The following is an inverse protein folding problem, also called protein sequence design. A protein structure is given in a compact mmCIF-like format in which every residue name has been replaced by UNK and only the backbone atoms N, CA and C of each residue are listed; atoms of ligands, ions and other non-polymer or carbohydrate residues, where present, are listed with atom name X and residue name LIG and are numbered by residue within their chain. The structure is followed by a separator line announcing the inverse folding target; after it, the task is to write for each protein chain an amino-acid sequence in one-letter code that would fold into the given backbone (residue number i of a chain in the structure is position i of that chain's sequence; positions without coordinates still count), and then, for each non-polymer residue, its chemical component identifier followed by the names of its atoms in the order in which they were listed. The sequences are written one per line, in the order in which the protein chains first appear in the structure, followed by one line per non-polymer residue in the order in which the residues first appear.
data_IF_296028081470
#
_entry.id   IF_296028081470
#
_cell.length_a   1.000
_cell.length_b   1.000
_cell.length_c   1.000
_cell.angle_alpha   90.00
_cell.angle_beta   90.00
_cell.angle_gamma   90.00
#
_symmetry.space_group_name_H-M   'P 1'
#
loop_
_entity.id
_entity.type
_entity.pdbx_description
1 polymer ?
#
# COMPACT_ATOMS: atom_id res chain seq x y z
N UNK A 1 14.98 -3.73 8.43
CA UNK A 1 16.49 -4.62 7.22
C UNK A 1 16.39 -3.24 6.43
N UNK A 2 17.97 -2.87 6.76
CA UNK A 2 18.89 -1.69 6.10
C UNK A 2 18.48 -1.63 4.81
N UNK A 3 18.95 -0.50 4.03
CA UNK A 3 19.39 -0.15 2.90
C UNK A 3 20.69 -0.96 2.20
N UNK A 4 20.62 -1.55 0.72
CA UNK A 4 21.88 -2.19 0.33
C UNK A 4 21.63 -1.38 -0.84
N UNK A 5 23.03 -1.03 -0.68
CA UNK A 5 23.87 -0.34 -1.67
C UNK A 5 24.69 -1.03 -2.61
N UNK A 6 24.20 -0.84 -3.90
CA UNK A 6 25.32 -1.96 -5.00
C UNK A 6 26.13 -0.85 -5.75
N UNK A 7 27.26 -1.25 -5.62
CA UNK A 7 28.42 -0.44 -6.78
C UNK A 7 29.09 -1.79 -7.45
N UNK A 8 29.03 -1.50 -8.46
CA UNK A 8 29.36 -2.35 -9.93
C UNK A 8 31.11 -1.82 -9.78
N UNK A 9 31.72 -2.60 -9.63
CA UNK A 9 33.16 -3.05 -9.72
C UNK A 9 33.79 -2.28 -11.47
N UNK A 10 34.03 -1.65 -11.61
CA UNK A 10 35.23 -1.46 -13.09
C UNK A 10 36.41 -2.06 -13.25
N UNK A 11 35.88 -2.94 -13.86
CA UNK A 11 37.28 -3.91 -14.88
C UNK A 11 37.26 -5.19 -14.65
N UNK A 12 36.85 -6.04 -16.05
CA UNK A 12 37.29 -7.22 -16.60
C UNK A 12 37.11 -8.54 -15.96
N UNK A 13 35.47 -9.17 -16.62
CA UNK A 13 35.97 -10.67 -16.98
C UNK A 13 35.20 -11.49 -15.24
N UNK A 14 34.15 -11.15 -14.58
CA UNK A 14 33.83 -11.79 -14.09
C UNK A 14 33.10 -10.72 -12.73
N UNK A 15 31.57 -9.90 -13.38
CA UNK A 15 30.77 -9.02 -12.62
C UNK A 15 30.70 -9.44 -10.90
N UNK A 16 31.64 -9.12 -10.21
CA UNK A 16 31.67 -9.69 -8.99
C UNK A 16 30.84 -8.08 -8.55
N UNK A 17 29.20 -8.20 -7.69
CA UNK A 17 28.74 -7.30 -7.36
C UNK A 17 29.09 -6.95 -5.82
N UNK A 18 29.34 -6.05 -5.41
CA UNK A 18 29.33 -5.92 -3.68
C UNK A 18 28.00 -5.44 -3.66
N UNK A 19 27.46 -6.11 -2.29
CA UNK A 19 26.04 -5.95 -1.72
C UNK A 19 26.67 -5.24 -0.31
N UNK A 20 25.80 -4.12 -0.24
CA UNK A 20 26.35 -3.35 1.32
C UNK A 20 24.95 -3.76 1.74
N UNK A 21 24.89 -4.58 3.15
CA UNK A 21 23.27 -4.57 3.92
C UNK A 21 23.63 -4.37 5.54
N UNK A 22 22.97 -3.04 5.51
CA UNK A 22 22.55 -2.37 7.21
C UNK A 22 21.83 -3.58 7.57
N UNK A 23 22.32 -4.18 8.84
CA UNK A 23 21.84 -5.06 9.61
C UNK A 23 21.19 -4.14 10.82
N UNK A 24 20.15 -4.70 11.47
CA UNK A 24 19.11 -3.59 12.60
C UNK A 24 20.55 -3.44 13.98
N UNK A 25 21.46 -3.35 14.39
CA UNK A 25 21.92 -3.20 15.08
C UNK A 25 23.02 -2.24 14.54
N UNK A 26 22.43 -1.52 13.23
CA UNK A 26 23.92 -0.49 12.47
C UNK A 26 24.95 -0.88 11.84
N UNK A 27 25.54 -2.21 11.73
CA UNK A 27 26.75 -2.91 11.43
C UNK A 27 26.14 -3.23 9.52
N UNK A 28 27.32 -2.59 9.15
CA UNK A 28 27.55 -2.57 7.78
C UNK A 28 27.79 -4.23 7.56
N UNK A 29 27.80 -5.14 6.80
CA UNK A 29 28.20 -6.22 6.20
C UNK A 29 28.08 -6.02 4.59
N UNK A 30 29.39 -6.36 4.39
CA UNK A 30 29.39 -6.02 2.42
C UNK A 30 30.21 -7.34 2.52
N UNK A 31 28.98 -7.94 1.20
CA UNK A 31 28.86 -9.63 0.87
C UNK A 31 29.38 -9.19 -0.47
N UNK A 32 30.25 -10.14 -1.23
CA UNK A 32 30.47 -10.03 -2.93
C UNK A 32 29.93 -11.14 -3.55
N UNK A 33 28.96 -10.41 -3.93
CA UNK A 33 27.77 -11.76 -4.60
C UNK A 33 28.07 -12.02 -6.09
N UNK A 34 27.49 -13.07 -6.72
CA UNK A 34 28.24 -13.68 -8.39
C UNK A 34 26.63 -13.20 -8.84
N UNK A 35 25.71 -12.97 -8.25
CA UNK A 35 23.98 -12.33 -9.05
C UNK A 35 23.94 -11.14 -8.06
N UNK A 36 23.26 -10.33 -8.82
CA UNK A 36 22.81 -9.27 -8.71
C UNK A 36 21.41 -10.12 -7.86
N UNK A 37 20.92 -9.89 -6.41
CA UNK A 37 19.64 -9.79 -5.84
C UNK A 37 18.83 -9.67 -6.65
N UNK A 38 17.81 -10.72 -6.71
CA UNK A 38 16.26 -10.96 -7.16
C UNK A 38 15.48 -9.42 -7.21
N UNK A 39 15.77 -8.32 -6.11
CA UNK A 39 14.95 -7.03 -5.94
C UNK A 39 15.85 -6.33 -6.70
N UNK A 40 16.89 -6.73 -7.20
CA UNK A 40 17.33 -5.54 -8.12
C UNK A 40 17.35 -5.95 -9.51
N UNK A 41 17.09 -7.27 -10.22
CA UNK A 41 16.82 -7.40 -11.45
C UNK A 41 15.51 -7.55 -11.59
N UNK A 42 14.38 -6.84 -10.34
CA UNK A 42 13.25 -6.51 -10.58
C UNK A 42 13.23 -5.07 -11.35
N UNK A 43 14.00 -4.40 -10.82
CA UNK A 43 14.45 -3.05 -10.55
C UNK A 43 14.75 -2.41 -12.10
N UNK A 44 15.59 -3.69 -12.58
CA UNK A 44 16.23 -3.21 -14.21
C UNK A 44 14.80 -3.18 -15.40
N UNK A 45 13.93 -3.93 -15.35
CA UNK A 45 12.39 -4.08 -16.15
C UNK A 45 11.49 -2.82 -15.60
N UNK A 46 11.53 -2.01 -14.98
CA UNK A 46 10.90 -0.39 -15.07
C UNK A 46 10.35 0.11 -16.39
N UNK A 47 8.95 0.42 -16.74
CA UNK A 47 9.23 0.83 -17.57
C UNK A 47 9.33 2.29 -17.87
N UNK A 48 9.76 3.18 -18.65
CA UNK A 48 10.11 4.46 -19.35
C UNK A 48 9.42 5.63 -18.00
N UNK A 49 8.37 5.23 -18.19
CA UNK A 49 7.53 6.41 -16.91
C UNK A 49 7.89 5.86 -15.36
N UNK A 50 8.27 4.81 -15.16
CA UNK A 50 8.81 4.42 -14.13
C UNK A 50 10.05 5.15 -13.35
N UNK A 51 10.85 4.52 -14.26
CA UNK A 51 12.37 5.33 -14.56
C UNK A 51 12.47 6.30 -14.80
N UNK A 52 11.63 7.18 -15.35
CA UNK A 52 11.26 9.08 -15.52
C UNK A 52 11.01 9.40 -13.56
N UNK A 53 10.10 8.66 -12.98
CA UNK A 53 9.54 9.19 -11.79
C UNK A 53 10.71 8.36 -10.98
N UNK A 54 11.37 7.39 -10.97
CA UNK A 54 12.60 7.16 -9.90
C UNK A 54 13.59 8.34 -10.47
N UNK A 55 13.84 9.20 -11.41
CA UNK A 55 15.20 9.66 -11.70
C UNK A 55 14.52 11.31 -10.45
N UNK A 56 13.28 11.48 -11.28
CA UNK A 56 12.70 12.59 -10.77
C UNK A 56 13.14 12.72 -9.13
N UNK A 57 12.87 11.72 -8.42
CA UNK A 57 12.89 11.39 -7.09
C UNK A 57 13.92 11.44 -6.52
N UNK A 58 14.77 10.51 -7.06
CA UNK A 58 16.23 10.64 -6.88
C UNK A 58 17.00 11.99 -7.27
N UNK A 59 16.77 12.30 -7.99
CA UNK A 59 17.06 14.07 -7.97
C UNK A 59 16.49 15.11 -6.81
N UNK A 60 15.49 14.85 -6.02
CA UNK A 60 14.88 15.74 -5.16
C UNK A 60 16.22 15.15 -3.45
N UNK A 61 15.65 13.93 -3.55
CA UNK A 61 16.96 13.07 -2.63
C UNK A 61 18.44 13.35 -2.86
N UNK A 62 18.78 13.58 -3.58
CA UNK A 62 20.50 13.79 -4.01
C UNK A 62 21.38 14.51 -2.93
N UNK A 63 21.03 15.71 -2.31
CA UNK A 63 21.48 16.64 -1.95
C UNK A 63 20.89 16.60 -0.48
N UNK A 64 20.17 15.32 -0.21
CA UNK A 64 18.99 15.54 1.27
C UNK A 64 20.10 15.08 2.60
N UNK A 65 20.43 15.79 3.57
CA UNK A 65 19.78 15.61 4.85
C UNK A 65 19.46 15.06 5.75
N UNK A 66 17.84 15.00 5.29
CA UNK A 66 17.30 14.54 5.92
C UNK A 66 16.19 13.81 5.08
N UNK A 67 15.95 12.49 4.75
CA UNK A 67 15.44 11.94 3.44
C UNK A 67 14.11 11.84 3.84
N UNK A 68 13.33 11.96 5.11
CA UNK A 68 11.94 12.00 5.33
C UNK A 68 11.40 13.47 5.31
N UNK A 69 12.15 14.03 5.64
CA UNK A 69 11.89 15.53 5.40
C UNK A 69 11.78 16.06 3.51
N UNK A 70 12.49 15.66 3.09
CA UNK A 70 12.74 16.01 1.57
C UNK A 70 11.23 14.82 1.11
N UNK A 71 11.60 13.93 1.60
CA UNK A 71 10.15 12.61 0.57
C UNK A 71 8.85 13.40 1.08
N UNK A 72 8.66 14.55 2.34
CA UNK A 72 7.34 15.24 2.86
C UNK A 72 6.86 16.08 2.16
N UNK A 73 8.26 16.95 1.35
CA UNK A 73 8.53 17.83 0.60
C UNK A 73 7.87 17.44 -0.97
N UNK A 74 8.66 16.30 -1.21
CA UNK A 74 7.85 15.71 -3.14
C UNK A 74 6.71 15.49 -2.63
N UNK A 75 5.94 14.35 -1.68
CA UNK A 75 4.52 14.77 -1.80
C UNK A 75 3.84 15.80 -1.88
N UNK A 76 3.92 17.02 -0.93
CA UNK A 76 3.01 17.52 -0.88
C UNK A 76 3.44 19.19 -2.27
N UNK A 77 4.43 18.87 -2.70
CA UNK A 77 4.41 19.76 -3.86
C UNK A 77 5.10 19.53 -5.31
N UNK A 78 5.54 18.38 -5.04
CA UNK A 78 6.05 17.78 -6.35
C UNK A 78 5.15 17.67 -7.86
N UNK A 79 5.43 18.18 -9.15
CA UNK A 79 4.27 18.52 -10.04
C UNK A 79 3.64 17.07 -10.46
N UNK A 80 4.42 15.92 -10.54
CA UNK A 80 4.21 14.65 -11.04
C UNK A 80 3.61 14.20 -9.83
N UNK A 81 2.19 13.26 -10.21
CA UNK A 81 1.81 12.44 -9.21
C UNK A 81 2.13 11.12 -8.89
N UNK A 82 3.02 10.76 -10.10
CA UNK A 82 4.00 9.60 -9.51
C UNK A 82 4.83 9.54 -8.59
N UNK A 83 5.68 10.68 -8.94
CA UNK A 83 6.38 11.12 -7.81
C UNK A 83 5.86 11.66 -5.93
N UNK A 84 4.67 11.80 -6.38
CA UNK A 84 4.18 12.21 -4.53
C UNK A 84 3.62 10.69 -4.24
N UNK A 85 3.08 9.74 -5.59
CA UNK A 85 3.20 8.63 -5.09
C UNK A 85 3.77 7.66 -4.23
N UNK A 86 5.07 7.76 -4.96
CA UNK A 86 6.63 7.07 -4.59
C UNK A 86 7.01 7.79 -3.38
N UNK A 87 6.91 8.75 -3.13
CA UNK A 87 7.17 9.50 -2.17
C UNK A 87 6.51 9.26 -0.82
N UNK A 88 5.07 9.29 -1.01
CA UNK A 88 3.90 8.92 0.09
C UNK A 88 4.25 6.99 0.55
N UNK A 89 4.75 6.18 -0.52
CA UNK A 89 5.31 5.17 0.03
C UNK A 89 6.47 5.08 0.54
N UNK A 90 7.52 5.59 0.28
CA UNK A 90 8.50 5.67 0.71
C UNK A 90 8.65 5.87 2.16
N UNK A 91 7.69 7.25 2.34
CA UNK A 91 7.63 7.35 3.70
C UNK A 91 6.41 6.54 4.55
N UNK A 92 5.77 6.20 4.07
CA UNK A 92 5.13 4.65 4.79
C UNK A 92 6.34 3.66 5.29
N UNK A 93 7.27 3.52 4.27
CA UNK A 93 8.18 2.20 4.95
C UNK A 93 9.44 3.12 5.61
N UNK A 94 8.85 4.09 6.09
CA UNK A 94 9.90 4.58 7.39
C UNK A 94 8.76 4.91 8.48
N UNK A 95 7.75 4.21 8.35
CA UNK A 95 6.71 4.50 9.41
C UNK A 95 5.73 5.91 9.45
N UNK A 96 5.98 6.69 8.30
CA UNK A 96 5.32 7.46 8.31
C UNK A 96 3.64 7.58 7.59
N UNK A 97 2.64 7.12 8.07
CA UNK A 97 1.38 6.83 7.07
C UNK A 97 0.50 7.74 6.97
N UNK A 98 0.62 9.25 7.23
CA UNK A 98 -0.23 10.19 7.36
C UNK A 98 0.30 10.67 5.77
N UNK A 99 1.26 10.75 4.75
CA UNK A 99 1.06 10.62 3.14
C UNK A 99 -0.11 9.52 3.02
N UNK A 100 0.19 8.40 2.85
CA UNK A 100 -0.16 7.23 2.01
C UNK A 100 -1.82 6.93 2.17
N UNK A 101 -2.73 7.87 3.75
CA UNK A 101 -3.98 7.76 3.94
C UNK A 101 -4.08 8.84 3.41
N UNK A 102 -3.70 10.21 3.27
CA UNK A 102 -3.91 11.17 2.22
C UNK A 102 -4.27 11.15 1.05
N UNK A 103 -3.87 9.99 -0.12
CA UNK A 103 -3.76 9.95 -1.03
C UNK A 103 -5.11 8.37 -0.79
N UNK A 104 -5.54 8.21 -0.30
CA UNK A 104 -6.75 7.49 -0.13
C UNK A 104 -7.64 8.45 0.05
N UNK A 105 -7.61 9.98 0.35
CA UNK A 105 -8.57 10.39 0.68
C UNK A 105 -8.78 11.28 -0.12
N UNK A 106 -8.13 11.32 -1.39
CA UNK A 106 -7.81 12.40 -2.63
C UNK A 106 -8.59 11.40 -3.81
N UNK A 107 -9.59 11.85 -4.44
CA UNK A 107 -10.11 10.76 -5.89
C UNK A 107 -8.42 11.02 -7.21
N UNK A 108 -7.69 12.19 -6.92
CA UNK A 108 -7.05 11.82 -7.88
C UNK A 108 -5.76 10.74 -7.40
N UNK A 109 -5.75 9.93 -6.74
CA UNK A 109 -4.69 9.14 -6.74
C UNK A 109 -5.46 7.63 -6.78
N UNK A 110 -6.76 7.71 -7.13
CA UNK A 110 -8.06 6.55 -7.91
C UNK A 110 -7.61 5.30 -8.54
N UNK A 111 -6.13 5.42 -9.27
CA UNK A 111 -5.58 4.48 -9.72
C UNK A 111 -4.31 3.81 -8.85
N UNK A 112 -4.32 4.27 -7.82
CA UNK A 112 -3.33 3.72 -6.40
C UNK A 112 -3.95 3.14 -5.26
N UNK A 113 -5.12 3.50 -4.65
CA UNK A 113 -6.21 3.08 -3.63
C UNK A 113 -5.73 1.35 -3.83
N UNK A 114 -6.04 0.73 -4.44
CA UNK A 114 -5.92 -0.63 -4.33
C UNK A 114 -4.60 -1.50 -3.74
N UNK A 115 -3.69 -0.78 -4.15
CA UNK A 115 -2.26 -0.98 -4.05
C UNK A 115 -1.66 -0.32 -2.68
N UNK A 116 -2.41 1.28 -2.19
CA UNK A 116 -2.11 1.45 -0.97
C UNK A 116 -2.96 0.88 0.47
N UNK A 117 -4.28 0.46 -0.23
CA UNK A 117 -4.54 -0.49 0.81
C UNK A 117 -4.18 -1.48 1.36
N UNK A 118 -3.69 -2.78 -0.03
CA UNK A 118 -2.78 -3.62 -0.20
C UNK A 118 -1.90 -3.65 0.85
N UNK A 119 -1.35 -2.46 0.59
CA UNK A 119 0.31 -2.01 0.94
C UNK A 119 0.21 -1.92 3.16
N UNK A 120 -0.79 -1.10 2.95
CA UNK A 120 -0.59 -0.80 4.51
C UNK A 120 -1.27 -1.54 5.32
N UNK A 121 -1.99 -2.89 4.74
CA UNK A 121 -2.95 -3.90 5.28
C UNK A 121 -1.60 -4.84 5.47
N UNK A 122 -0.73 -5.25 4.82
CA UNK A 122 0.30 -5.60 5.15
C UNK A 122 1.44 -5.66 6.29
N UNK A 123 1.66 -4.52 6.41
CA UNK A 123 2.22 -3.64 7.52
C UNK A 123 1.76 -3.50 8.45
N UNK A 124 0.11 -4.40 8.98
CA UNK A 124 -0.67 -4.81 9.81
C UNK A 124 -0.20 -6.05 10.38
N UNK A 125 0.68 -6.39 10.42
CA UNK A 125 0.81 -8.04 10.65
C UNK A 125 1.23 -7.74 12.45
N UNK A 126 0.41 -8.54 13.08
CA UNK A 126 0.37 -8.51 14.36
C UNK A 126 2.18 -9.14 14.82
N UNK A 127 2.58 -8.28 15.68
CA UNK A 127 3.98 -7.69 16.35
C UNK A 127 4.90 -7.10 15.53
N UNK A 128 4.58 -6.05 14.34
CA UNK A 128 5.11 -5.03 13.76
C UNK A 128 4.69 -3.67 14.38
N UNK A 129 5.84 -2.82 14.34
CA UNK A 129 5.69 -1.40 15.22
C UNK A 129 4.92 -0.59 14.34
N UNK A 130 4.10 -0.99 13.73
CA UNK A 130 3.37 0.04 12.07
C UNK A 130 1.90 0.10 12.73
N UNK A 131 1.57 -0.54 13.42
CA UNK A 131 -0.43 -1.12 14.27
C UNK A 131 -0.60 0.53 14.78
N UNK A 132 0.67 1.35 15.74
CA UNK A 132 0.22 2.67 16.29
C UNK A 132 0.51 3.36 15.70
N UNK A 133 1.10 3.70 14.77
CA UNK A 133 1.61 4.78 13.59
C UNK A 133 0.07 4.93 12.59
N UNK A 134 -0.01 3.36 12.44
CA UNK A 134 -1.04 3.37 11.11
C UNK A 134 -2.75 3.92 12.10
N UNK A 135 -2.80 3.64 13.33
CA UNK A 135 -3.90 3.97 14.39
C UNK A 135 -3.63 5.83 14.17
N UNK A 136 -2.77 6.23 14.77
CA UNK A 136 -2.89 7.55 14.75
C UNK A 136 -2.98 8.10 13.65
N UNK A 137 -2.51 7.36 12.31
CA UNK A 137 -2.77 8.58 10.86
C UNK A 137 -4.27 8.07 10.17
N UNK A 138 -4.93 7.26 11.07
CA UNK A 138 -6.36 7.20 11.07
C UNK A 138 -7.32 8.14 11.85
N UNK A 139 -6.49 8.22 13.36
CA UNK A 139 -7.80 8.67 14.29
C UNK A 139 -7.88 10.61 13.49
N UNK A 140 -6.86 10.96 13.11
CA UNK A 140 -6.56 12.36 12.70
C UNK A 140 -7.86 12.30 11.81
N UNK A 141 -8.28 11.17 10.91
CA UNK A 141 -8.84 11.53 9.52
C UNK A 141 -10.07 10.91 9.72
N UNK A 142 -10.54 9.71 10.41
CA UNK A 142 -11.41 9.02 10.50
C UNK A 142 -12.48 9.19 12.23
N UNK A 143 -11.54 9.89 12.93
CA UNK A 143 -12.22 10.02 14.18
C UNK A 143 -12.57 8.98 14.99
N UNK A 144 -13.71 8.58 15.76
CA UNK A 144 -14.58 7.32 15.99
C UNK A 144 -14.51 6.42 15.28
N UNK A 145 -14.58 6.03 13.71
CA UNK A 145 -14.37 5.29 12.48
C UNK A 145 -13.12 4.09 13.46
N UNK A 146 -12.17 5.00 13.67
CA UNK A 146 -10.34 4.38 13.55
C UNK A 146 -10.51 3.32 14.15
N UNK A 147 -11.00 2.75 15.03
CA UNK A 147 -10.86 1.55 15.55
C UNK A 147 -11.98 0.02 14.37
N UNK A 148 -12.99 0.56 13.96
CA UNK A 148 -13.16 -0.39 12.88
C UNK A 148 -12.78 -0.21 11.80
N UNK A 149 -12.19 0.95 11.28
CA UNK A 149 -11.56 0.84 10.08
C UNK A 149 -9.57 0.35 9.55
N UNK A 150 -9.60 0.24 11.04
CA UNK A 150 -8.58 -0.67 11.97
C UNK A 150 -8.53 -2.06 11.67
N UNK A 151 -9.68 -2.59 12.42
CA UNK A 151 -10.11 -3.94 11.71
C UNK A 151 -10.18 -4.50 10.42
N UNK A 152 -11.00 -3.14 9.55
CA UNK A 152 -10.88 -3.63 8.52
C UNK A 152 -9.83 -4.48 7.41
N UNK A 153 -8.80 -3.22 7.93
CA UNK A 153 -7.48 -3.42 7.16
C UNK A 153 -6.58 -4.67 7.69
N UNK A 154 -6.96 -5.02 8.76
CA UNK A 154 -6.22 -6.12 9.26
C UNK A 154 -7.22 -7.75 8.45
N UNK A 155 -6.82 -8.81 9.14
CA UNK A 155 -7.04 -9.98 8.56
C UNK A 155 -8.36 -10.09 8.75
N UNK A 156 -9.34 -10.82 7.78
CA UNK A 156 -10.92 -11.12 7.78
C UNK A 156 -10.67 -12.41 7.85
N UNK A 157 -11.85 -13.02 8.67
CA UNK A 157 -12.07 -14.67 8.51
C UNK A 157 -13.52 -14.22 7.63
N UNK A 158 -14.23 -15.48 7.12
CA UNK A 158 -15.34 -15.85 6.37
C UNK A 158 -16.30 -15.47 7.44
N UNK A 159 -16.16 -15.80 8.76
CA UNK A 159 -17.35 -15.48 10.35
C UNK A 159 -17.43 -14.35 10.07
N UNK A 160 -16.27 -13.18 10.31
CA UNK A 160 -15.69 -12.27 10.06
C UNK A 160 -16.55 -11.55 8.53
N UNK A 161 -16.33 -11.80 7.94
CA UNK A 161 -16.72 -11.05 6.58
C UNK A 161 -18.64 -11.39 6.54
N UNK A 162 -19.18 -12.99 6.93
CA UNK A 162 -20.42 -12.69 7.42
C UNK A 162 -21.02 -12.01 8.33
N UNK A 163 -19.91 -11.69 9.46
CA UNK A 163 -20.56 -10.99 10.98
C UNK A 163 -20.36 -9.55 10.71
N UNK A 164 -20.03 -9.10 11.77
CA UNK A 164 -19.89 -7.24 12.44
C UNK A 164 -18.96 -6.91 10.97
N UNK A 165 -17.86 -7.60 11.46
CA UNK A 165 -17.01 -6.56 10.09
C UNK A 165 -17.30 -6.08 8.78
N UNK A 166 -17.88 -7.52 8.35
CA UNK A 166 -18.58 -7.40 7.27
C UNK A 166 -19.88 -6.10 6.59
N UNK A 167 -20.75 -6.25 7.94
CA UNK A 167 -21.68 -5.30 8.23
C UNK A 167 -21.33 -3.85 8.03
N UNK A 168 -19.74 -4.13 8.77
CA UNK A 168 -19.29 -2.42 9.13
C UNK A 168 -18.83 -1.85 7.80
N UNK A 169 -17.83 -3.06 7.37
CA UNK A 169 -17.25 -2.34 5.51
C UNK A 169 -18.50 -2.01 4.49
N UNK A 170 -19.82 -2.93 5.00
CA UNK A 170 -20.96 -2.45 3.89
C UNK A 170 -21.17 -1.06 4.03
N UNK A 171 -22.07 -0.77 5.09
CA UNK A 171 -21.70 0.63 6.07
C UNK A 171 -21.01 1.73 5.61
N UNK A 172 -20.08 1.49 5.63
CA UNK A 172 -18.42 2.14 5.60
C UNK A 172 -18.50 2.11 3.90
N UNK A 173 -19.14 2.17 3.15
CA UNK A 173 -19.31 2.05 1.48
C UNK A 173 -20.46 4.07 1.41
N UNK A 174 -21.00 3.95 2.72
CA UNK A 174 -22.39 5.07 2.61
C UNK A 174 -21.85 5.92 3.77
N UNK A 175 -20.40 6.29 4.18
CA UNK A 175 -20.13 7.62 4.59
C UNK A 175 -19.54 8.49 4.15
N UNK A 176 -19.70 9.75 4.71
CA UNK A 176 -19.21 10.89 4.21
C UNK A 176 -17.63 10.71 3.85
N UNK A 177 -16.81 10.17 4.57
CA UNK A 177 -15.77 10.08 4.66
C UNK A 177 -14.97 9.33 3.50
N UNK A 178 -13.98 9.82 2.74
CA UNK A 178 -13.89 8.88 1.09
C UNK A 178 -13.05 8.40 1.79
N UNK A 179 -11.98 8.54 3.04
CA UNK A 179 -10.91 7.48 3.38
C UNK A 179 -11.77 5.69 3.59
N UNK A 180 -12.72 6.26 4.32
CA UNK A 180 -13.85 5.30 4.84
C UNK A 180 -14.03 3.87 3.96
N UNK A 181 -14.72 5.17 2.75
CA UNK A 181 -15.23 4.69 1.64
C UNK A 181 -14.66 3.83 0.45
N UNK A 182 -13.28 4.63 0.46
CA UNK A 182 -12.05 3.76 -0.10
C UNK A 182 -11.84 2.26 0.37
N UNK A 183 -11.50 2.13 1.66
CA UNK A 183 -10.85 0.79 2.07
C UNK A 183 -12.28 -0.16 2.37
N UNK A 184 -12.96 0.39 2.39
CA UNK A 184 -14.37 -0.71 2.99
C UNK A 184 -14.89 -1.22 1.57
N UNK A 185 -14.73 -0.28 0.82
CA UNK A 185 -14.91 -0.67 -0.94
C UNK A 185 -13.44 -1.95 -1.74
N UNK A 186 -12.11 -1.32 -1.40
CA UNK A 186 -11.46 -2.01 -1.93
C UNK A 186 -11.15 -3.34 -0.90
N UNK A 187 -11.10 -3.76 0.31
CA UNK A 187 -11.36 -4.43 1.34
C UNK A 187 -13.06 -5.85 0.81
N UNK A 188 -13.78 -4.72 0.39
CA UNK A 188 -14.91 -5.88 -0.17
C UNK A 188 -14.57 -7.00 -1.51
N UNK A 189 -13.92 -5.50 -1.96
CA UNK A 189 -13.35 -6.41 -3.74
C UNK A 189 -12.17 -7.02 -3.34
N UNK A 190 -11.56 -6.95 -2.62
CA UNK A 190 -10.45 -7.93 -2.39
C UNK A 190 -10.66 -9.27 -2.13
N UNK A 191 -11.88 -9.23 -1.43
CA UNK A 191 -11.95 -10.45 -0.15
C UNK A 191 -12.51 -11.41 -1.01
N UNK A 192 -13.75 -10.43 -2.00
CA UNK A 192 -14.89 -11.11 -2.47
C UNK A 192 -15.27 -11.27 -4.69
N UNK A 193 -14.17 -10.71 -5.09
CA UNK A 193 -13.84 -10.09 -6.23
C UNK A 193 -15.20 -9.77 -7.33
N UNK A 194 -16.26 -8.87 -6.19
CA UNK A 194 -17.32 -8.02 -6.92
C UNK A 194 -17.00 -6.87 -6.93
N UNK A 195 -17.16 -6.26 -7.69
CA UNK A 195 -17.23 -4.66 -7.80
C UNK A 195 -18.44 -3.98 -7.22
N UNK A 196 -20.01 -4.29 -7.43
CA UNK A 196 -21.38 -3.72 -7.96
C UNK A 196 -21.41 -2.66 -8.32
N UNK A 197 -20.31 -2.26 -9.12
CA UNK A 197 -20.52 -1.22 -9.91
C UNK A 197 -20.69 0.43 -8.67
N UNK A 198 -20.27 -0.21 -7.53
CA UNK A 198 -19.52 1.18 -6.53
C UNK A 198 -18.29 1.87 -7.22
N UNK A 199 -17.81 2.95 -7.04
CA UNK A 199 -16.90 3.82 -6.94
C UNK A 199 -17.22 5.04 -5.74
N UNK A 200 -15.57 4.64 -4.73
CA UNK A 200 -15.35 5.42 -3.48
C UNK A 200 -15.55 7.03 -4.17
N UNK A 201 -14.86 7.55 -5.32
CA UNK A 201 -14.59 8.59 -5.26
C UNK A 201 -16.31 9.26 -5.89
N UNK A 202 -17.62 9.02 -5.67
CA UNK A 202 -18.60 9.52 -5.98
C UNK A 202 -19.34 9.79 -4.82
N UNK A 203 -20.46 10.88 -4.65
CA UNK A 203 -21.53 11.00 -3.46
C UNK A 203 -21.88 9.48 -3.42
N UNK A 204 -22.12 9.16 -2.46
CA UNK A 204 -22.91 7.90 -1.75
C UNK A 204 -24.61 7.85 -2.16
N UNK A 205 -25.03 9.28 -2.14
CA UNK A 205 -26.70 9.43 -2.42
C UNK A 205 -26.53 8.87 -3.74
N UNK A 206 -25.47 9.33 -4.54
CA UNK A 206 -25.37 8.63 -5.97
C UNK A 206 -25.38 7.55 -6.36
N UNK A 207 -25.02 6.96 -5.30
CA UNK A 207 -24.46 4.86 -5.45
C UNK A 207 -25.71 4.50 -5.03
N UNK A 208 -26.54 4.52 -4.37
CA UNK A 208 -27.74 4.56 -3.19
C UNK A 208 -28.32 2.44 -3.83
N UNK A 209 -28.09 2.44 -4.91
CA UNK A 209 -28.31 1.15 -5.61
C UNK A 209 -27.08 0.32 -5.87
N UNK A 210 -26.07 0.44 -5.71
CA UNK A 210 -24.96 -0.24 -5.74
C UNK A 210 -24.39 0.08 -3.93
N UNK A 211 -25.05 0.18 -3.58
CA UNK A 211 -24.59 -0.05 -2.00
C UNK A 211 -26.00 -0.65 -1.50
N UNK A 212 -27.11 -0.79 -1.80
CA UNK A 212 -28.32 -1.74 -1.67
C UNK A 212 -28.09 -2.99 -1.85
N UNK A 213 -27.01 -3.64 -3.41
CA UNK A 213 -26.64 -4.44 -3.97
C UNK A 213 -25.51 -5.35 -2.59
N UNK A 214 -24.73 -4.53 -2.13
CA UNK A 214 -23.81 -4.59 -1.17
C UNK A 214 -24.51 -5.17 -0.18
N UNK A 215 -25.58 -4.14 0.68
CA UNK A 215 -26.42 -4.54 1.80
C UNK A 215 -26.84 -6.01 1.47
N UNK A 216 -27.61 -6.44 0.13
CA UNK A 216 -28.24 -7.69 0.23
C UNK A 216 -27.64 -8.82 -0.13
N UNK A 217 -26.06 -9.02 -0.87
CA UNK A 217 -25.07 -9.92 -0.81
C UNK A 217 -24.68 -9.89 0.80
N UNK A 218 -24.54 -8.98 2.20
CA UNK A 218 -24.50 -9.42 3.25
C UNK A 218 -25.73 -9.88 4.00
N UNK A 219 -26.95 -9.21 3.40
CA UNK A 219 -27.82 -9.93 4.32
C UNK A 219 -28.13 -11.55 3.61
N UNK A 220 -28.23 -11.84 2.71
CA UNK A 220 -28.13 -13.31 2.09
C UNK A 220 -26.97 -14.02 2.27
N UNK A 221 -26.33 -13.81 3.22
CA UNK A 221 -24.30 -14.32 3.61
C UNK A 221 -24.15 -14.81 2.51
N UNK A 222 -24.39 -13.71 0.99
CA UNK A 222 -23.68 -14.46 -0.17
C UNK A 222 -22.10 -13.68 0.11
N UNK A 223 -21.76 -12.85 0.92
CA UNK A 223 -20.40 -12.23 1.41
C UNK A 223 -19.19 -13.11 1.45
N UNK A 224 -18.62 -14.29 0.20
CA UNK A 224 -17.87 -15.24 0.17
C UNK A 224 -16.89 -14.69 -0.06
N UNK A 225 -15.64 -14.77 0.30
CA UNK A 225 -14.14 -15.37 0.16
C UNK A 225 -14.02 -15.37 -1.52
N UNK A 226 -13.30 -15.00 -2.58
CA UNK A 226 -12.83 -15.42 -3.40
C UNK A 226 -12.15 -16.64 -3.42
N UNK A 227 -12.35 -17.90 -3.72
CA UNK A 227 -11.37 -19.05 -3.65
C UNK A 227 -9.68 -18.38 -3.95
N UNK A 228 -9.09 -18.64 -3.31
CA UNK A 228 -7.37 -18.29 -3.71
C UNK A 228 -7.42 -18.52 -4.89
N UNK A 229 -6.96 -18.39 -6.34
CA UNK A 229 -7.00 -18.80 -7.27
C UNK A 229 -5.00 -19.31 -7.26
N UNK A 230 -4.71 -20.48 -6.44
CA UNK A 230 -3.36 -21.16 -6.20
C UNK A 230 -2.52 -21.18 -8.03
N UNK A 231 -2.12 -20.31 -7.75
CA UNK A 231 -1.00 -19.90 -9.22
C UNK A 231 -0.35 -21.45 -9.26
N UNK A 232 -0.58 -22.28 -9.86
CA UNK A 232 0.31 -23.68 -9.58
C UNK A 232 1.31 -23.13 -10.63
N UNK A 233 1.79 -22.02 -11.71
CA UNK A 233 2.68 -22.07 -12.30
C UNK A 233 4.17 -22.10 -11.34
N UNK A 234 3.91 -21.98 -10.49
CA UNK A 234 5.43 -21.67 -9.29
C UNK A 234 5.62 -22.68 -8.90
N UNK A 235 5.40 -23.53 -8.78
CA UNK A 235 5.52 -25.18 -8.25
C UNK A 235 6.10 -26.20 -9.48
N UNK A 236 6.84 -25.63 -10.26
CA UNK A 236 7.33 -26.37 -11.21
C UNK A 236 9.16 -25.88 -11.16
N UNK A 237 9.46 -26.83 -10.66
CA UNK A 237 11.22 -26.38 -10.13
C UNK A 237 11.80 -26.20 -11.61
#
# INVERSE_FOLDING_TARGET
RGVAAVQKGSEGTEQAVQVTTIQANGTMKITTEKQLPGWYQTSQNLSASQQQTAQELVAVLSDSSDISTDLRKAFETHRLLQVKIVAARCLMQLGEFNPIMDTLNNAEYRSTWEDSVTAISKCMTPGEMNMEQITEALQSRAGDQTEVITEMLGTCTDEQLQGDLGAAMVQGLGSTVMLERVISFIRLKNLTGKTQMYFPDKNPHQQVASIRRWQQLWTDKKLQRQAAVINVSSLIP
#
